data_IF_987802828585
#
_entry.id   IF_987802828585
#
_cell.length_a   1.000
_cell.length_b   1.000
_cell.length_c   1.000
_cell.angle_alpha   90.00
_cell.angle_beta   90.00
_cell.angle_gamma   90.00
#
_symmetry.space_group_name_H-M   'P 1'
#
loop_
_entity.id
_entity.type
_entity.pdbx_description
1 polymer ?
#
# COMPACT_ATOMS: atom_id res chain seq x y z
N UNK A 1 11.04 3.96 25.96
CA UNK A 1 10.15 2.69 26.70
C UNK A 1 9.42 1.74 25.08
N UNK A 2 10.14 0.89 25.88
CA UNK A 2 9.71 -0.52 24.53
C UNK A 2 8.29 -1.14 24.92
N UNK A 3 7.52 -0.39 24.49
CA UNK A 3 5.69 -1.06 24.74
C UNK A 3 5.76 -2.39 24.11
N UNK A 4 5.10 -3.33 24.76
CA UNK A 4 4.70 -4.75 24.53
C UNK A 4 3.75 -4.74 23.25
N UNK A 5 3.88 -5.79 22.05
CA UNK A 5 3.44 -5.17 20.73
C UNK A 5 1.85 -5.84 21.36
N UNK A 6 0.53 -5.48 21.08
CA UNK A 6 -0.22 -5.79 21.43
C UNK A 6 -1.50 -6.00 20.04
N UNK A 7 -1.44 -7.36 20.12
CA UNK A 7 -2.40 -7.63 19.09
C UNK A 7 -3.78 -7.38 19.26
N UNK A 8 -4.46 -6.95 19.70
CA UNK A 8 -6.00 -6.44 19.68
C UNK A 8 -5.63 -4.98 19.08
N UNK A 9 -4.63 -4.17 19.82
CA UNK A 9 -4.86 -2.97 19.03
C UNK A 9 -3.82 -2.65 17.35
N UNK A 10 -3.49 -4.10 16.93
CA UNK A 10 -2.48 -3.76 15.97
C UNK A 10 -3.77 -4.39 14.84
N UNK A 11 -5.06 -5.00 15.38
CA UNK A 11 -5.80 -5.87 14.55
C UNK A 11 -6.50 -4.42 14.06
N UNK A 12 -7.08 -3.37 15.26
CA UNK A 12 -7.88 -2.62 15.23
C UNK A 12 -7.49 -1.60 14.18
N UNK A 13 -6.08 -1.41 14.19
CA UNK A 13 -5.47 0.00 13.39
C UNK A 13 -5.44 -0.41 12.16
N UNK A 14 -5.58 -1.74 11.98
CA UNK A 14 -5.01 -2.66 10.84
C UNK A 14 -6.20 -2.75 9.75
N UNK A 15 -7.60 -2.81 10.49
CA UNK A 15 -8.78 -2.79 10.05
C UNK A 15 -9.14 -1.21 9.50
N UNK A 16 -8.84 -0.55 10.37
CA UNK A 16 -9.16 1.17 10.16
C UNK A 16 -8.33 1.78 8.66
N UNK A 17 -7.17 1.28 9.11
CA UNK A 17 -6.25 1.63 8.04
C UNK A 17 -6.16 1.27 6.50
N UNK A 18 -6.75 -0.43 6.46
CA UNK A 18 -7.23 -1.07 5.44
C UNK A 18 -8.32 -0.52 4.38
N UNK A 19 -8.73 0.56 5.25
CA UNK A 19 -10.04 1.46 4.46
C UNK A 19 -9.87 2.35 3.59
N UNK A 20 -8.45 2.98 4.13
CA UNK A 20 -7.94 4.22 3.38
C UNK A 20 -6.96 3.42 2.07
N UNK A 21 -6.61 2.33 2.86
CA UNK A 21 -5.45 1.58 1.70
C UNK A 21 -6.52 1.15 0.29
N UNK A 22 -7.54 0.11 0.81
CA UNK A 22 -8.67 -0.16 -0.10
C UNK A 22 -8.74 1.05 -1.28
N UNK A 23 -9.80 2.10 -0.82
CA UNK A 23 -10.28 3.64 -1.78
C UNK A 23 -8.85 4.03 -2.50
N UNK A 24 -7.35 4.16 -1.89
CA UNK A 24 -6.83 4.88 -2.46
C UNK A 24 -6.18 3.76 -3.57
N UNK A 25 -6.07 2.68 -3.46
CA UNK A 25 -5.77 1.83 -4.59
C UNK A 25 -6.86 1.38 -5.60
N UNK A 26 -7.80 0.99 -4.98
CA UNK A 26 -8.98 1.14 -6.25
C UNK A 26 -9.27 2.67 -6.67
N UNK A 27 -8.92 3.51 -6.85
CA UNK A 27 -8.60 4.68 -7.11
C UNK A 27 -7.83 4.61 -7.99
N UNK A 28 -6.40 4.96 -7.76
CA UNK A 28 -5.69 4.51 -8.58
C UNK A 28 -5.22 3.85 -9.08
N UNK A 29 -6.38 2.54 -9.28
CA UNK A 29 -6.09 0.95 -10.29
C UNK A 29 -7.04 1.63 -11.43
N UNK A 30 -8.32 1.75 -11.12
CA UNK A 30 -9.14 2.47 -11.82
C UNK A 30 -8.98 3.93 -12.92
N UNK A 31 -8.01 4.93 -12.16
CA UNK A 31 -8.17 6.57 -12.72
C UNK A 31 -6.81 6.23 -13.38
N UNK A 32 -6.35 6.01 -13.07
CA UNK A 32 -4.62 5.67 -13.71
C UNK A 32 -3.67 4.21 -13.80
N UNK A 33 -4.01 3.42 -13.45
CA UNK A 33 -3.16 2.08 -13.61
C UNK A 33 -3.52 1.50 -14.73
N UNK A 34 -5.57 0.82 -14.91
CA UNK A 34 -6.07 0.37 -15.76
C UNK A 34 -6.22 0.84 -17.50
N UNK A 35 -6.24 2.49 -17.52
CA UNK A 35 -6.11 3.38 -18.53
C UNK A 35 -4.72 2.61 -19.17
N UNK A 36 -3.43 3.23 -18.38
CA UNK A 36 -2.21 2.69 -18.81
C UNK A 36 -2.06 1.51 -19.40
N UNK A 37 -2.58 0.19 -18.75
CA UNK A 37 -2.73 -1.12 -19.07
C UNK A 37 -3.45 -1.39 -20.53
N UNK A 38 -4.22 -0.88 -20.53
CA UNK A 38 -5.39 -1.08 -21.34
C UNK A 38 -5.16 -0.60 -22.88
N UNK A 39 -3.89 0.77 -22.53
CA UNK A 39 -3.33 1.58 -23.73
C UNK A 39 -2.34 0.11 -23.89
N UNK A 40 -1.86 0.01 -22.90
CA UNK A 40 -0.29 -1.05 -23.53
C UNK A 40 -0.65 -2.09 -24.01
N UNK A 41 -1.58 -2.95 -23.39
CA UNK A 41 -1.66 -4.14 -24.13
C UNK A 41 -2.74 -3.82 -25.11
N UNK A 42 -3.10 -2.60 -26.01
CA UNK A 42 -4.32 -2.20 -26.61
C UNK A 42 -4.26 -3.07 -28.09
N UNK A 43 -4.73 -4.57 -28.20
CA UNK A 43 -4.44 -5.45 -29.65
C UNK A 43 -3.50 -6.79 -29.68
N UNK A 44 -2.96 -6.82 -28.09
CA UNK A 44 -2.35 -7.86 -27.99
C UNK A 44 -3.11 -9.05 -27.02
N UNK A 45 -3.63 -8.20 -25.93
CA UNK A 45 -4.15 -9.06 -25.03
C UNK A 45 -5.63 -8.62 -24.47
N UNK A 46 -6.79 -9.24 -24.83
CA UNK A 46 -7.63 -8.96 -24.14
C UNK A 46 -7.80 -8.93 -22.37
N UNK A 47 -7.97 -7.39 -21.79
CA UNK A 47 -7.79 -7.32 -20.45
C UNK A 47 -9.38 -7.98 -19.84
N UNK A 48 -9.30 -8.72 -19.77
CA UNK A 48 -10.34 -9.81 -19.05
C UNK A 48 -11.36 -9.17 -17.65
N UNK A 49 -12.79 -9.33 -18.01
CA UNK A 49 -13.49 -8.48 -16.69
C UNK A 49 -13.01 -9.51 -15.40
N UNK A 50 -13.08 -7.75 -14.26
CA UNK A 50 -13.03 -8.37 -12.90
C UNK A 50 -13.37 -9.25 -12.72
N UNK A 51 -12.91 -10.53 -12.82
CA UNK A 51 -13.97 -11.81 -12.22
C UNK A 51 -13.70 -11.95 -10.62
N UNK A 52 -14.18 -12.92 -9.94
CA UNK A 52 -14.79 -13.03 -8.59
C UNK A 52 -13.01 -13.22 -8.18
N UNK A 53 -12.90 -14.15 -8.69
CA UNK A 53 -11.34 -14.37 -8.44
C UNK A 53 -10.14 -13.45 -8.55
N UNK A 54 -10.21 -12.58 -9.49
CA UNK A 54 -9.07 -11.41 -9.54
C UNK A 54 -9.70 -10.19 -8.39
N UNK A 55 -10.86 -9.84 -7.67
CA UNK A 55 -11.29 -9.22 -6.82
C UNK A 55 -11.13 -9.99 -5.15
N UNK A 56 -11.03 -11.02 -5.34
CA UNK A 56 -10.31 -12.03 -3.88
C UNK A 56 -8.61 -11.99 -3.93
N UNK A 57 -7.88 -12.05 -5.16
CA UNK A 57 -6.96 -11.77 -4.75
C UNK A 57 -6.60 -10.43 -4.36
N UNK A 58 -7.48 -9.24 -4.88
CA UNK A 58 -6.80 -8.03 -4.79
C UNK A 58 -7.19 -7.57 -3.29
N UNK A 59 -8.46 -8.27 -2.67
CA UNK A 59 -8.53 -8.09 -1.72
C UNK A 59 -7.73 -8.55 -0.50
N UNK A 60 -7.08 -9.64 -1.18
CA UNK A 60 -5.79 -10.55 0.22
C UNK A 60 -4.54 -9.33 -0.37
N UNK A 61 -4.02 -9.03 -1.52
CA UNK A 61 -3.43 -8.00 -1.44
C UNK A 61 -3.28 -6.58 -0.88
N UNK A 62 -4.40 -6.17 -0.94
CA UNK A 62 -5.11 -5.13 0.18
C UNK A 62 -4.41 -4.93 1.84
N UNK A 63 -4.93 -6.42 2.08
CA UNK A 63 -5.16 -6.99 3.36
C UNK A 63 -3.13 -7.03 3.84
N UNK A 64 -2.63 -7.36 2.71
CA UNK A 64 -1.60 -7.57 2.94
C UNK A 64 -0.66 -6.59 3.14
N UNK A 65 -0.92 -5.67 2.38
CA UNK A 65 0.22 -4.05 2.09
C UNK A 65 -0.46 -3.50 3.13
N UNK A 66 -2.05 -3.46 3.89
CA UNK A 66 -2.03 -2.54 5.12
C UNK A 66 -1.49 -3.41 6.79
N UNK A 67 -1.99 -4.78 6.37
CA UNK A 67 -0.98 -5.43 7.62
C UNK A 67 0.87 -4.71 7.73
N UNK A 68 1.07 -5.01 6.27
CA UNK A 68 2.83 -4.74 6.18
C UNK A 68 3.01 -3.18 6.94
N UNK A 69 2.31 -2.15 6.45
CA UNK A 69 2.24 -1.06 6.67
C UNK A 69 1.94 -0.58 8.39
N UNK A 70 1.15 -0.92 8.57
CA UNK A 70 1.11 -0.96 9.82
C UNK A 70 1.97 -1.48 10.91
N UNK A 71 2.07 -2.89 10.31
CA UNK A 71 2.86 -3.56 11.57
C UNK A 71 4.36 -2.69 10.88
N UNK A 72 5.07 -2.27 10.31
CA UNK A 72 6.17 -1.61 10.05
C UNK A 72 6.11 -0.08 10.70
N UNK A 73 4.96 0.85 10.61
CA UNK A 73 5.03 1.84 11.48
C UNK A 73 5.29 1.67 12.74
N UNK A 74 4.76 0.44 13.47
CA UNK A 74 4.57 -0.05 14.15
C UNK A 74 6.15 -0.27 15.12
N UNK A 75 7.07 -1.21 14.53
CA UNK A 75 8.27 -1.00 14.54
C UNK A 75 8.94 0.07 14.54
N UNK A 76 8.65 1.19 13.62
CA UNK A 76 9.37 2.68 13.45
C UNK A 76 8.98 2.93 14.67
N UNK A 77 7.67 2.99 15.51
CA UNK A 77 7.38 3.91 16.07
C UNK A 77 8.23 3.61 18.32
N UNK A 78 8.46 1.98 17.93
CA UNK A 78 9.04 1.83 18.84
C UNK A 78 10.82 2.31 18.97
N UNK A 79 11.17 2.62 17.63
CA UNK A 79 12.72 2.91 17.35
C UNK A 79 12.80 4.03 17.38
N UNK A 80 11.63 5.23 16.85
CA UNK A 80 11.70 6.57 16.79
C UNK A 80 10.68 7.31 17.43
N UNK A 81 11.15 7.64 18.56
CA UNK A 81 10.19 8.62 19.79
C UNK A 81 9.47 9.75 19.35
N UNK A 82 9.89 9.89 17.53
CA UNK A 82 8.76 10.85 16.89
C UNK A 82 8.67 10.26 15.93
N UNK A 83 7.08 10.55 16.24
CA UNK A 83 5.75 9.75 15.17
C UNK A 83 6.22 10.17 13.77
N UNK A 84 6.34 11.32 13.12
CA UNK A 84 6.52 11.49 11.92
C UNK A 84 7.43 10.98 10.94
N UNK A 85 8.90 10.79 11.82
CA UNK A 85 9.88 10.04 11.37
C UNK A 85 9.38 8.45 11.12
N UNK A 86 8.49 8.11 12.17
CA UNK A 86 8.05 7.08 11.81
C UNK A 86 6.97 6.58 10.49
N UNK A 87 6.43 7.96 10.95
CA UNK A 87 5.31 7.77 9.24
C UNK A 87 6.20 7.61 8.07
N UNK A 88 7.17 8.62 7.76
CA UNK A 88 8.03 9.01 6.13
C UNK A 88 8.29 7.18 6.09
N UNK A 89 9.40 6.78 7.24
CA UNK A 89 10.47 5.82 7.09
C UNK A 89 9.14 4.48 6.78
N UNK A 90 8.12 4.09 7.60
CA UNK A 90 7.52 3.09 7.33
C UNK A 90 6.61 3.42 6.20
N UNK A 91 6.04 4.50 5.73
CA UNK A 91 4.97 4.80 4.29
C UNK A 91 6.08 4.52 3.26
N UNK A 92 7.87 4.71 3.64
CA UNK A 92 8.57 4.85 1.88
C UNK A 92 8.90 3.50 2.10
N UNK A 93 9.70 3.15 2.98
CA UNK A 93 9.78 1.30 2.63
C UNK A 93 8.71 0.40 2.54
N UNK A 94 7.43 0.47 3.45
CA UNK A 94 6.68 -0.57 2.76
C UNK A 94 6.46 0.01 0.83
N UNK A 95 5.92 0.98 0.47
CA UNK A 95 6.01 1.13 -0.69
C UNK A 95 7.33 1.14 -1.96
N UNK A 96 8.03 0.86 -0.96
CA UNK A 96 9.61 0.56 -1.52
C UNK A 96 9.42 -1.03 -1.70
N UNK A 97 9.35 -1.58 -1.28
CA UNK A 97 9.71 -3.10 -0.75
C UNK A 97 8.18 -3.78 -1.56
N UNK A 98 7.24 -3.05 -1.67
CA UNK A 98 6.03 -3.96 -2.67
C UNK A 98 5.55 -2.95 -4.01
N UNK A 99 5.36 -1.85 -3.79
CA UNK A 99 5.01 -1.04 -5.05
C UNK A 99 5.74 -0.75 -5.70
N UNK A 100 6.92 -0.68 -5.50
CA UNK A 100 8.23 0.03 -5.82
C UNK A 100 9.08 -1.70 -6.66
N UNK A 101 9.03 -2.65 -5.68
CA UNK A 101 9.40 -3.95 -6.57
C UNK A 101 8.72 -4.18 -7.55
N UNK A 102 7.53 -4.59 -7.36
CA UNK A 102 6.31 -4.98 -8.20
C UNK A 102 6.37 -4.18 -9.60
N UNK A 103 6.21 -2.69 -9.34
CA UNK A 103 6.46 -2.12 -10.96
C UNK A 103 7.63 -2.36 -11.65
N UNK A 104 9.19 -2.31 -10.65
CA UNK A 104 10.02 -2.59 -11.74
C UNK A 104 10.13 -4.28 -11.69
N UNK A 105 9.77 -5.12 -11.47
CA UNK A 105 9.46 -6.61 -11.56
C UNK A 105 8.44 -6.68 -13.08
N UNK A 106 7.91 -5.85 -13.33
CA UNK A 106 6.76 -5.75 -14.03
C UNK A 106 7.14 -5.15 -14.93
N UNK A 107 8.18 -3.79 -15.11
CA UNK A 107 8.78 -3.57 -16.22
C UNK A 107 9.93 -4.82 -16.93
N UNK A 108 10.90 -5.03 -16.51
CA UNK A 108 12.04 -6.01 -16.47
C UNK A 108 11.33 -7.34 -16.91
N UNK A 109 9.44 -7.69 -16.76
CA UNK A 109 9.31 -8.60 -17.24
C UNK A 109 8.51 -8.14 -18.62
N UNK A 110 8.38 -7.33 -18.86
CA UNK A 110 7.98 -7.05 -20.37
C UNK A 110 5.88 -6.60 -20.07
N UNK A 111 5.82 -6.56 -18.78
CA UNK A 111 4.49 -6.67 -18.48
C UNK A 111 3.99 -4.96 -18.39
N UNK A 112 4.89 -3.96 -18.35
CA UNK A 112 4.59 -2.58 -18.22
C UNK A 112 5.91 -1.58 -18.79
N UNK A 113 5.52 -0.48 -18.37
CA UNK A 113 6.67 0.30 -18.93
C UNK A 113 7.13 1.34 -17.94
N UNK A 114 8.28 1.55 -17.64
CA UNK A 114 9.56 2.74 -16.90
C UNK A 114 8.06 4.08 -17.12
N UNK A 115 7.20 4.04 -18.09
CA UNK A 115 6.55 5.17 -17.63
C UNK A 115 5.29 4.99 -16.82
N UNK A 116 4.94 3.94 -16.96
CA UNK A 116 3.71 3.59 -15.94
C UNK A 116 4.18 3.73 -14.37
N UNK A 117 5.58 2.93 -14.40
CA UNK A 117 6.06 2.88 -12.86
C UNK A 117 6.59 3.94 -12.31
N UNK A 118 6.32 5.43 -13.13
CA UNK A 118 7.12 5.98 -12.79
C UNK A 118 5.99 7.23 -12.59
N UNK A 119 4.80 6.97 -13.09
CA UNK A 119 3.42 7.35 -12.93
C UNK A 119 2.35 7.19 -11.92
N UNK A 120 2.69 5.69 -11.60
CA UNK A 120 1.71 5.26 -10.66
C UNK A 120 2.56 4.93 -9.34
N UNK A 121 3.91 4.67 -9.09
CA UNK A 121 4.64 4.58 -8.24
C UNK A 121 4.55 6.04 -6.50
N UNK A 122 4.92 7.19 -7.65
CA UNK A 122 4.91 8.19 -6.23
C UNK A 122 3.40 8.79 -6.07
N UNK A 123 2.36 8.28 -7.10
CA UNK A 123 1.08 8.03 -5.97
C UNK A 123 1.16 6.95 -4.91
N UNK A 124 1.45 5.85 -5.23
CA UNK A 124 1.02 5.02 -4.72
C UNK A 124 1.77 5.25 -3.31
N UNK A 125 3.02 6.20 -3.43
CA UNK A 125 4.23 5.99 -2.42
C UNK A 125 3.47 7.16 -1.49
N UNK A 126 2.62 8.27 -2.05
CA UNK A 126 1.73 9.18 -1.29
C UNK A 126 0.88 8.66 -0.36
N UNK A 127 -0.17 7.42 -0.97
CA UNK A 127 -1.07 6.85 -0.52
C UNK A 127 -0.19 5.87 0.87
N UNK A 128 0.79 5.67 0.60
CA UNK A 128 1.61 4.81 1.98
C UNK A 128 1.66 5.82 2.95
N UNK A 129 2.04 6.74 2.68
CA UNK A 129 2.68 7.77 3.92
C UNK A 129 1.63 7.99 4.25
N UNK A 130 0.13 8.65 3.83
CA UNK A 130 -1.48 8.85 4.41
C UNK A 130 -1.91 8.12 5.13
N UNK A 131 -1.41 6.54 4.96
CA UNK A 131 -2.32 5.28 5.68
C UNK A 131 -0.83 5.28 6.37
N UNK A 132 0.32 5.13 6.65
CA UNK A 132 1.28 5.57 7.73
C UNK A 132 0.77 6.43 8.60
N UNK A 133 0.35 7.75 8.95
CA UNK A 133 -0.20 8.80 9.07
C UNK A 133 -1.43 8.20 9.94
N UNK A 134 -2.43 8.01 9.36
CA UNK A 134 -3.90 7.15 9.91
C UNK A 134 -3.13 6.33 10.90
N UNK A 135 -2.54 4.92 10.42
CA UNK A 135 -2.03 4.58 11.67
C UNK A 135 -1.46 5.03 12.64
N UNK A 136 -0.87 5.87 12.45
CA UNK A 136 -0.30 6.56 13.51
C UNK A 136 -1.16 7.53 14.22
N UNK A 137 -2.88 8.46 13.80
CA UNK A 137 -3.02 8.60 14.75
C UNK A 137 -3.74 7.71 15.78
N UNK A 138 -4.48 6.62 15.22
CA UNK A 138 -5.49 5.02 15.25
C UNK A 138 -4.13 5.23 16.45
N UNK A 139 -2.78 4.71 16.49
CA UNK A 139 -2.18 3.67 17.62
C UNK A 139 -1.80 5.36 19.22
N UNK A 140 -2.06 6.55 18.54
CA UNK A 140 -2.02 7.48 19.61
C UNK A 140 -3.34 6.87 20.32
N UNK A 141 -4.70 7.01 19.69
CA UNK A 141 -5.88 7.01 20.06
C UNK A 141 -5.93 5.13 21.25
N UNK A 142 -5.69 4.28 20.84
CA UNK A 142 -5.86 2.97 20.91
C UNK A 142 -4.77 2.53 22.08
N UNK A 143 -3.78 3.49 22.31
CA UNK A 143 -2.57 2.68 23.24
C UNK A 143 -2.53 3.78 24.28
N UNK A 144 -3.85 4.11 24.44
CA UNK A 144 -3.98 4.70 26.26
C UNK A 144 -4.21 3.78 27.09
#
# INVERSE_FOLDING_TARGET
>A
MNRPFNIKTFIIVTLLTSIWINIAEVARAMLVAFPMMEDFYAGRIEIGPMGVSNALIWALWDTILSGTLVFMYWLCKQSFTHTNRAVVISGSVTALATLGVFWIASVNSGLGTWTMAFTIFPIAWIEMLIGAFIASKLYDKFEH
#
